data_IF_514003864032
#
_entry.id   IF_514003864032
#
_cell.length_a   1.000
_cell.length_b   1.000
_cell.length_c   1.000
_cell.angle_alpha   90.00
_cell.angle_beta   90.00
_cell.angle_gamma   90.00
#
_symmetry.space_group_name_H-M   'P 1'
#
loop_
_entity.id
_entity.type
_entity.pdbx_description
1 polymer ?
#
# COMPACT_ATOMS: atom_id res chain seq x y z
N UNK A 1 -12.12 -15.00 1.26
CA UNK A 1 -11.99 -13.10 1.16
C UNK A 1 -10.74 -13.04 0.10
N UNK A 2 -10.61 -11.69 -0.46
CA UNK A 2 -9.63 -11.24 -1.21
C UNK A 2 -8.59 -9.95 -0.32
N UNK A 3 -7.42 -10.18 -0.11
CA UNK A 3 -6.75 -9.12 0.41
C UNK A 3 -6.05 -8.58 -0.92
N UNK A 4 -5.76 -6.89 -0.37
CA UNK A 4 -4.94 -5.93 -1.51
C UNK A 4 -3.53 -5.48 -0.59
N UNK A 5 -2.27 -5.88 -0.54
CA UNK A 5 -1.35 -5.07 0.09
C UNK A 5 -0.63 -4.45 -0.85
N UNK A 6 -0.10 -3.19 -0.98
CA UNK A 6 0.79 -2.49 -1.17
C UNK A 6 1.68 -1.78 -1.10
N UNK A 7 3.07 -1.93 -1.53
CA UNK A 7 4.11 -1.86 -0.41
C UNK A 7 4.63 -2.65 0.15
N UNK A 8 4.78 -3.98 -0.43
CA UNK A 8 4.84 -5.33 -0.24
C UNK A 8 6.89 -5.57 0.69
N UNK A 9 7.32 -4.73 -0.38
CA UNK A 9 8.89 -4.51 -0.20
C UNK A 9 9.32 -6.65 -0.63
N UNK A 10 9.93 -6.70 0.18
CA UNK A 10 10.76 -8.50 -0.59
C UNK A 10 9.23 -9.54 -0.02
N UNK A 11 8.69 -8.80 0.82
CA UNK A 11 7.64 -10.05 1.05
C UNK A 11 7.55 -10.35 2.05
N UNK A 12 8.99 -10.40 3.18
CA UNK A 12 9.10 -11.20 4.13
C UNK A 12 8.74 -10.66 5.94
N UNK A 13 9.10 -8.91 5.49
CA UNK A 13 8.00 -8.54 6.83
C UNK A 13 6.75 -7.57 6.63
N UNK A 14 5.88 -7.01 7.64
CA UNK A 14 4.94 -6.56 7.78
C UNK A 14 4.05 -7.08 8.48
N UNK A 15 2.58 -6.88 8.87
CA UNK A 15 1.59 -7.18 9.63
C UNK A 15 0.84 -8.16 9.07
N UNK A 16 0.59 -7.78 7.43
CA UNK A 16 -0.14 -8.89 6.74
C UNK A 16 0.49 -10.21 6.52
N UNK A 17 2.10 -10.43 6.55
CA UNK A 17 2.43 -11.33 6.46
C UNK A 17 2.21 -12.94 7.30
N UNK A 18 1.68 -12.74 8.71
CA UNK A 18 0.80 -13.40 9.11
C UNK A 18 -0.54 -14.03 8.41
N UNK A 19 -1.06 -13.12 8.09
CA UNK A 19 -2.31 -13.06 6.92
C UNK A 19 -2.24 -14.30 6.10
N UNK A 20 -1.49 -13.60 5.03
CA UNK A 20 -0.97 -14.32 3.91
C UNK A 20 -0.44 -16.75 4.27
N UNK A 21 0.38 -16.02 5.20
CA UNK A 21 0.86 -17.45 5.47
C UNK A 21 -0.27 -18.14 6.14
N UNK A 22 -1.09 -18.24 6.71
CA UNK A 22 -1.98 -18.99 6.70
C UNK A 22 -2.87 -19.39 5.85
N UNK A 23 -2.67 -19.10 4.38
CA UNK A 23 -3.29 -19.40 3.60
C UNK A 23 -4.56 -19.62 3.59
N UNK A 24 -5.45 -18.82 3.99
CA UNK A 24 -7.17 -18.76 4.19
C UNK A 24 -7.81 -17.73 3.22
N UNK A 25 -6.56 -16.74 2.58
CA UNK A 25 -7.39 -15.91 1.41
C UNK A 25 -6.75 -15.96 0.25
N UNK A 26 -7.41 -15.60 -0.32
CA UNK A 26 -6.31 -14.75 -2.01
C UNK A 26 -5.97 -13.52 -1.79
N UNK A 27 -4.50 -12.66 -2.30
CA UNK A 27 -3.94 -12.11 -1.82
C UNK A 27 -3.07 -11.23 -3.00
N UNK A 28 -3.57 -10.06 -3.07
CA UNK A 28 -2.23 -9.72 -4.68
C UNK A 28 -1.45 -8.74 -3.82
N UNK A 29 -0.16 -8.82 -3.82
CA UNK A 29 0.98 -8.49 -3.75
C UNK A 29 1.43 -7.22 -4.33
N UNK A 30 1.41 -5.76 -4.28
CA UNK A 30 2.61 -5.30 -5.16
C UNK A 30 3.87 -4.29 -4.69
N UNK A 31 4.27 -4.36 -5.38
CA UNK A 31 5.24 -3.45 -5.54
C UNK A 31 6.34 -3.05 -6.21
N UNK A 32 6.76 -1.76 -5.98
CA UNK A 32 7.22 -0.95 -7.51
C UNK A 32 8.97 -0.75 -7.50
N UNK A 33 9.37 -1.30 -6.89
CA UNK A 33 10.99 -1.84 -7.02
C UNK A 33 10.96 -2.79 -7.80
N UNK A 34 12.21 -2.74 -8.84
CA UNK A 34 12.61 -3.63 -9.80
C UNK A 34 13.20 -5.23 -8.69
N UNK A 35 13.90 -4.32 -7.94
CA UNK A 35 15.21 -5.72 -7.04
C UNK A 35 13.84 -6.20 -5.88
N UNK A 36 13.58 -5.54 -5.46
CA UNK A 36 12.55 -6.14 -4.26
C UNK A 36 11.16 -7.05 -4.67
N UNK A 37 10.63 -6.45 -5.82
CA UNK A 37 9.61 -6.99 -6.84
C UNK A 37 9.96 -8.88 -7.28
N UNK A 38 11.14 -8.80 -7.24
CA UNK A 38 11.62 -10.25 -7.85
C UNK A 38 12.20 -10.63 -6.66
N UNK A 39 12.61 -10.47 -5.96
CA UNK A 39 12.65 -11.38 -4.31
C UNK A 39 11.36 -11.41 -3.65
N UNK A 40 10.31 -10.87 -3.99
CA UNK A 40 8.80 -11.07 -3.51
C UNK A 40 7.92 -12.02 -4.45
N UNK A 41 8.50 -12.44 -6.07
CA UNK A 41 7.79 -13.64 -6.70
C UNK A 41 8.86 -14.49 -6.25
N UNK A 42 9.92 -14.53 -5.97
CA UNK A 42 10.58 -15.82 -5.75
C UNK A 42 10.32 -16.13 -4.44
N UNK A 43 9.76 -15.07 -3.36
CA UNK A 43 9.78 -15.70 -2.09
C UNK A 43 8.10 -16.44 -1.95
N UNK A 44 7.20 -15.92 -2.74
CA UNK A 44 5.82 -16.26 -2.80
C UNK A 44 5.75 -17.11 -3.81
N UNK A 45 6.56 -17.61 -4.93
CA UNK A 45 6.21 -18.61 -6.00
C UNK A 45 6.20 -19.86 -6.04
N UNK A 46 5.94 -20.72 -4.44
CA UNK A 46 5.21 -21.91 -4.32
C UNK A 46 3.81 -21.15 -3.59
N UNK A 47 3.13 -20.56 -3.62
CA UNK A 47 1.73 -19.95 -3.06
C UNK A 47 1.14 -19.56 -3.99
N UNK A 48 -0.09 -20.67 -4.54
CA UNK A 48 -0.89 -20.51 -5.55
C UNK A 48 -2.07 -19.69 -4.95
N UNK A 49 -2.01 -18.93 -3.73
CA UNK A 49 -3.20 -18.06 -3.37
C UNK A 49 -2.68 -16.63 -3.14
N UNK A 50 -1.43 -16.42 -3.73
CA UNK A 50 -0.45 -15.23 -3.61
C UNK A 50 -0.12 -14.84 -5.19
N UNK A 51 -0.64 -13.27 -5.49
CA UNK A 51 -0.54 -12.96 -6.77
C UNK A 51 0.53 -11.87 -6.74
N UNK A 52 1.63 -11.75 -6.75
CA UNK A 52 2.50 -10.63 -7.22
C UNK A 52 2.20 -9.77 -7.88
N UNK A 53 2.30 -8.63 -7.88
CA UNK A 53 2.41 -7.59 -9.48
C UNK A 53 3.54 -6.72 -8.78
N UNK A 54 4.33 -6.08 -9.90
CA UNK A 54 5.18 -4.93 -10.06
C UNK A 54 4.50 -3.72 -10.50
N UNK A 55 3.74 -3.47 -9.61
CA UNK A 55 3.36 -1.61 -10.21
C UNK A 55 3.43 -0.83 -9.16
N UNK A 56 3.20 0.72 -9.67
CA UNK A 56 3.59 1.79 -8.82
C UNK A 56 2.38 2.17 -9.12
N UNK A 57 1.58 2.38 -7.78
CA UNK A 57 0.30 2.87 -6.98
C UNK A 57 0.01 4.37 -6.85
N UNK A 58 -0.16 5.20 -7.43
CA UNK A 58 -0.75 6.46 -6.84
C UNK A 58 -2.13 6.85 -7.19
N UNK A 59 -3.23 7.89 -6.36
CA UNK A 59 -4.26 8.22 -6.51
C UNK A 59 -4.59 7.78 -7.69
N UNK A 60 -4.08 8.71 -8.53
CA UNK A 60 -4.53 8.85 -10.22
C UNK A 60 -4.29 8.70 -11.33
N UNK A 61 -3.07 7.30 -11.03
CA UNK A 61 -1.85 6.72 -12.10
C UNK A 61 -1.37 7.73 -12.67
N UNK A 62 -0.89 7.37 -14.00
CA UNK A 62 0.33 8.82 -14.65
C UNK A 62 1.34 8.88 -13.93
N UNK A 63 2.14 9.20 -15.07
CA UNK A 63 4.10 8.93 -15.29
C UNK A 63 4.33 10.35 -13.96
N UNK A 64 5.07 9.89 -12.94
CA UNK A 64 5.21 10.22 -11.60
C UNK A 64 6.79 10.13 -11.29
N UNK A 65 7.66 10.92 -10.76
CA UNK A 65 9.13 11.13 -10.08
C UNK A 65 8.89 9.70 -9.41
N UNK A 66 9.57 8.60 -9.02
CA UNK A 66 10.06 7.41 -7.69
C UNK A 66 11.32 7.63 -7.39
N UNK A 67 11.36 7.54 -5.88
CA UNK A 67 12.33 7.93 -5.57
C UNK A 67 12.68 6.58 -4.72
N UNK A 68 14.08 5.79 -5.03
CA UNK A 68 14.48 5.12 -4.04
C UNK A 68 15.84 5.02 -3.49
N UNK A 69 15.73 4.51 -2.00
CA UNK A 69 17.07 4.88 -1.30
C UNK A 69 18.15 3.96 -1.51
N UNK A 70 19.38 4.29 -1.25
CA UNK A 70 20.52 3.29 -1.70
C UNK A 70 20.51 1.91 -0.69
N UNK A 71 19.64 1.85 0.25
CA UNK A 71 19.38 0.49 1.04
C UNK A 71 18.09 -0.14 0.64
N UNK A 72 17.66 0.51 -0.20
CA UNK A 72 16.45 0.13 -0.89
C UNK A 72 15.29 -0.65 -0.32
N UNK A 73 15.24 -0.03 1.33
CA UNK A 73 13.89 -0.02 1.97
C UNK A 73 13.22 0.88 2.11
N UNK A 74 13.30 2.63 1.83
CA UNK A 74 13.05 3.43 1.18
C UNK A 74 12.53 3.64 0.14
N UNK A 75 11.01 3.36 -0.54
CA UNK A 75 10.92 3.84 -2.12
C UNK A 75 9.67 4.26 -1.85
N UNK A 76 9.74 5.46 -2.50
CA UNK A 76 8.29 6.71 -2.19
C UNK A 76 8.35 7.42 -3.56
N UNK A 77 7.53 7.73 -4.06
CA UNK A 77 7.14 9.40 -4.74
C UNK A 77 6.82 9.98 -4.01
N UNK A 78 7.24 10.46 -2.87
CA UNK A 78 7.10 11.32 -1.73
C UNK A 78 8.87 12.01 -1.35
N UNK A 79 8.95 13.26 -1.72
CA UNK A 79 10.52 13.51 -2.09
C UNK A 79 11.05 13.68 -0.39
N UNK A 80 10.34 14.50 0.11
CA UNK A 80 10.02 15.11 1.37
C UNK A 80 10.71 13.72 2.52
N UNK A 81 10.18 12.26 2.01
CA UNK A 81 9.72 11.54 2.84
C UNK A 81 11.52 10.39 2.95
N UNK A 82 11.87 10.41 1.47
CA UNK A 82 13.15 9.43 1.45
C UNK A 82 13.88 10.51 2.03
N UNK A 83 13.99 12.01 1.51
CA UNK A 83 15.17 12.98 1.98
C UNK A 83 15.09 12.72 3.56
N UNK A 84 13.84 12.66 4.06
CA UNK A 84 13.96 12.58 5.90
C UNK A 84 14.65 11.02 6.53
N UNK A 85 14.43 9.87 5.72
CA UNK A 85 15.17 8.81 5.77
C UNK A 85 16.19 8.38 5.63
N UNK A 86 16.45 8.55 4.31
CA UNK A 86 17.64 8.28 3.72
C UNK A 86 19.08 9.29 3.41
N UNK A 87 20.66 9.62 4.13
CA UNK A 87 21.20 10.06 4.16
C UNK A 87 22.27 10.05 3.19
N UNK A 88 22.01 9.24 2.41
CA UNK A 88 23.44 8.72 1.35
C UNK A 88 22.12 8.79 -0.24
N UNK A 89 23.27 8.20 -1.08
CA UNK A 89 22.67 8.64 -2.54
C UNK A 89 21.02 8.21 -2.73
N UNK A 90 20.61 8.96 -3.18
CA UNK A 90 18.60 9.24 -3.60
C UNK A 90 19.21 8.86 -5.40
N UNK A 91 18.34 7.72 -5.79
CA UNK A 91 17.81 7.90 -7.22
C UNK A 91 16.38 7.52 -7.11
N UNK A 92 16.40 9.23 -8.14
CA UNK A 92 15.08 9.24 -9.03
C UNK A 92 14.87 8.46 -10.27
N UNK A 93 13.39 8.43 -10.43
CA UNK A 93 13.26 7.58 -11.91
C UNK A 93 11.87 8.17 -12.12
N UNK A 94 11.55 8.22 -13.46
CA UNK A 94 10.19 8.33 -14.29
C UNK A 94 9.81 6.92 -14.07
N UNK A 95 8.39 6.93 -13.44
CA UNK A 95 7.75 5.40 -13.68
C UNK A 95 6.28 5.47 -14.09
N UNK A 96 5.70 4.97 -14.86
CA UNK A 96 4.27 4.96 -15.12
C UNK A 96 3.58 4.63 -13.89
N UNK A 97 2.72 4.63 -13.45
CA UNK A 97 1.54 4.21 -11.86
C UNK A 97 0.36 4.34 -12.79
N UNK A 98 -0.37 3.52 -12.33
CA UNK A 98 -1.85 3.21 -11.90
C UNK A 98 -3.13 3.42 -10.98
N UNK A 99 -3.69 3.85 -10.91
CA UNK A 99 -4.57 4.22 -9.64
C UNK A 99 -4.84 2.79 -8.62
N UNK A 100 -4.95 3.24 -7.64
CA UNK A 100 -5.84 2.15 -6.92
C UNK A 100 -6.80 1.43 -6.84
N UNK A 101 -7.61 2.25 -7.66
CA UNK A 101 -9.42 1.79 -7.91
C UNK A 101 -9.11 1.11 -9.59
N UNK A 102 -8.42 1.46 -10.46
CA UNK A 102 -7.93 0.54 -11.57
C UNK A 102 -7.23 -0.34 -11.27
N UNK A 103 -6.60 -0.65 -10.21
CA UNK A 103 -5.54 -1.99 -9.92
C UNK A 103 -6.88 -2.75 -8.79
N UNK A 104 -7.94 -2.69 -8.03
CA UNK A 104 -8.57 -2.99 -7.71
C UNK A 104 -9.70 -2.99 -8.22
N UNK A 105 -10.16 -2.42 -9.58
CA UNK A 105 -11.02 -3.29 -10.83
C UNK A 105 -10.20 -4.55 -11.93
N UNK A 106 -8.91 -4.25 -11.87
CA UNK A 106 -7.83 -5.08 -12.78
C UNK A 106 -7.68 -6.40 -12.03
N UNK A 107 -6.97 -6.17 -10.96
CA UNK A 107 -6.50 -7.52 -10.43
C UNK A 107 -7.21 -8.19 -9.50
N UNK A 108 -8.13 -7.37 -8.90
CA UNK A 108 -9.12 -8.21 -7.71
C UNK A 108 -10.45 -8.28 -7.70
N UNK A 109 -10.69 -7.69 -9.48
CA UNK A 109 -12.35 -8.15 -9.51
C UNK A 109 -13.64 -6.98 -9.36
N UNK A 110 -12.95 -5.51 -8.95
CA UNK A 110 -13.65 -4.70 -8.52
C UNK A 110 -14.29 -4.90 -6.66
N UNK A 111 -13.15 -5.61 -5.87
CA UNK A 111 -13.65 -6.22 -4.62
C UNK A 111 -12.39 -6.63 -3.85
N UNK A 112 -12.37 -5.91 -2.35
CA UNK A 112 -11.39 -6.70 -1.60
C UNK A 112 -12.20 -6.48 -0.44
N UNK A 113 -11.54 -7.44 0.94
CA UNK A 113 -11.94 -7.67 2.17
C UNK A 113 -11.04 -6.60 2.87
N UNK A 114 -10.04 -7.03 2.59
CA UNK A 114 -9.01 -5.79 3.30
C UNK A 114 -8.31 -5.35 2.81
N UNK A 115 -7.30 -4.11 2.89
CA UNK A 115 -6.62 -3.62 2.64
C UNK A 115 -5.16 -2.82 3.23
N UNK A 116 -3.97 -3.31 2.85
CA UNK A 116 -2.89 -3.21 4.01
C UNK A 116 -2.00 -1.96 2.81
N UNK A 117 -1.37 -0.98 3.31
CA UNK A 117 -0.88 0.17 2.54
C UNK A 117 0.58 0.34 3.69
N UNK A 118 1.51 0.45 2.90
CA UNK A 118 2.57 0.48 3.22
C UNK A 118 3.77 1.55 2.55
N UNK A 119 3.03 2.74 1.84
CA UNK A 119 3.74 3.54 1.06
C UNK A 119 4.70 4.72 1.02
N UNK A 120 4.91 4.96 2.68
CA UNK A 120 6.07 5.84 2.75
C UNK A 120 5.62 7.11 2.42
N UNK A 121 3.82 7.03 3.16
CA UNK A 121 3.55 8.76 3.20
C UNK A 121 2.74 9.12 1.61
N UNK A 122 2.34 7.72 1.17
CA UNK A 122 1.16 8.30 0.17
C UNK A 122 -0.09 7.05 0.53
N UNK A 123 0.13 7.03 1.59
CA UNK A 123 -0.94 5.93 2.41
C UNK A 123 -2.72 6.51 2.40
N UNK A 124 -2.73 7.73 3.11
CA UNK A 124 -3.84 8.33 3.22
C UNK A 124 -4.27 8.47 1.64
N UNK A 125 -3.70 9.29 0.91
CA UNK A 125 -3.55 9.52 -0.47
C UNK A 125 -4.08 8.65 -1.03
N UNK A 126 -4.17 7.51 -1.20
CA UNK A 126 -4.46 6.06 -1.79
C UNK A 126 -5.65 5.31 -1.30
N UNK A 127 -6.20 6.06 0.08
CA UNK A 127 -7.47 5.28 0.50
C UNK A 127 -8.40 6.18 0.36
N UNK A 128 -8.07 7.62 -0.12
CA UNK A 128 -9.04 8.69 0.13
C UNK A 128 -9.46 9.01 -1.88
N UNK A 129 -8.31 7.75 -2.36
CA UNK A 129 -8.37 7.94 -3.90
C UNK A 129 -9.04 7.12 -4.49
N UNK A 130 -9.36 5.96 -3.47
CA UNK A 130 -10.25 5.34 -3.99
C UNK A 130 -11.87 5.73 -4.46
N UNK A 131 -12.12 5.30 -5.57
CA UNK A 131 -13.36 5.82 -6.61
C UNK A 131 -14.67 4.97 -6.06
N UNK A 132 -15.13 5.01 -4.61
CA UNK A 132 -16.54 4.45 -4.08
C UNK A 132 -17.75 4.49 -5.20
N UNK A 133 -17.85 5.32 -6.56
CA UNK A 133 -19.03 4.85 -7.26
C UNK A 133 -18.71 3.33 -8.24
N UNK A 134 -17.24 3.06 -8.08
CA UNK A 134 -16.19 1.76 -9.33
C UNK A 134 -16.58 0.78 -8.28
N UNK A 135 -15.66 1.19 -7.34
CA UNK A 135 -15.62 -0.23 -6.15
C UNK A 135 -16.03 0.10 -5.00
N UNK A 136 -16.00 -1.22 -4.02
CA UNK A 136 -16.44 -0.95 -2.86
C UNK A 136 -15.45 -0.49 -1.71
N UNK A 137 -15.25 0.28 -0.57
CA UNK A 137 -14.12 0.18 0.61
C UNK A 137 -14.31 -1.25 1.38
N UNK A 138 -13.28 -1.57 1.47
CA UNK A 138 -12.84 -2.84 2.31
C UNK A 138 -13.42 -2.51 3.73
N UNK A 139 -14.11 -3.64 4.15
CA UNK A 139 -14.50 -3.21 5.57
C UNK A 139 -12.78 -3.39 6.66
N UNK A 140 -12.00 -3.63 6.56
CA UNK A 140 -10.39 -3.83 7.20
C UNK A 140 -9.57 -2.95 6.54
N UNK A 141 -8.90 -1.80 6.96
CA UNK A 141 -7.89 -1.16 6.25
C UNK A 141 -6.51 -1.18 7.65
N UNK A 142 -5.63 -1.57 7.06
CA UNK A 142 -4.35 -1.17 7.97
C UNK A 142 -3.48 0.03 6.91
N UNK A 143 -2.89 0.90 7.70
CA UNK A 143 -1.77 1.51 7.18
C UNK A 143 -0.78 2.51 7.78
N UNK A 144 0.24 2.91 7.11
CA UNK A 144 1.26 3.54 8.20
C UNK A 144 0.36 4.86 8.31
N UNK A 145 0.83 5.69 9.28
CA UNK A 145 0.21 7.20 9.51
C UNK A 145 1.55 7.56 9.88
N UNK A 146 3.00 7.11 10.51
CA UNK A 146 4.30 7.90 11.40
C UNK A 146 4.54 8.86 9.93
N UNK A 147 4.41 8.92 8.97
CA UNK A 147 4.92 9.76 7.83
C UNK A 147 3.63 11.11 7.51
N UNK A 148 2.70 10.60 8.59
CA UNK A 148 1.70 12.16 8.22
C UNK A 148 1.83 13.05 9.13
N UNK A 149 1.63 14.19 8.93
CA UNK A 149 1.96 15.54 9.73
C UNK A 149 0.12 15.01 10.79
N UNK A 150 0.35 16.24 11.49
CA UNK A 150 -1.12 15.86 12.61
C UNK A 150 -2.46 16.42 11.51
N UNK A 151 -2.12 17.21 10.93
CA UNK A 151 -3.71 18.22 9.81
C UNK A 151 -3.87 16.50 8.92
N UNK A 152 -2.73 16.00 8.29
CA UNK A 152 -3.24 14.61 7.51
C UNK A 152 -3.61 13.53 8.45
N UNK A 153 -3.37 13.44 9.73
CA UNK A 153 -4.21 12.45 9.91
C UNK A 153 -5.64 12.74 10.93
N UNK A 154 -5.51 14.18 11.05
CA UNK A 154 -6.86 14.39 11.19
C UNK A 154 -8.00 14.08 10.30
N UNK A 155 -7.31 14.49 8.55
CA UNK A 155 -8.22 14.90 7.76
C UNK A 155 -8.26 13.19 7.28
N UNK A 156 -7.42 12.07 7.50
CA UNK A 156 -8.06 10.80 6.70
C UNK A 156 -8.71 10.49 8.30
N UNK A 157 -8.51 10.42 9.58
CA UNK A 157 -9.03 9.79 10.38
C UNK A 157 -10.93 10.46 10.12
N UNK A 158 -11.08 11.65 10.17
CA UNK A 158 -12.17 12.08 9.75
C UNK A 158 -12.98 11.05 8.85
N UNK A 159 -12.24 11.32 7.43
CA UNK A 159 -12.87 10.88 6.29
C UNK A 159 -13.51 9.09 6.32
N UNK A 160 -12.46 8.22 7.44
CA UNK A 160 -12.55 7.21 7.86
C UNK A 160 -13.68 6.89 8.50
N UNK A 161 -13.83 7.39 9.72
CA UNK A 161 -14.90 7.86 10.74
C UNK A 161 -16.45 7.87 10.13
N UNK A 162 -16.61 9.19 8.95
CA UNK A 162 -17.53 9.58 8.45
C UNK A 162 -18.25 8.14 7.50
N UNK A 163 -16.95 7.46 7.16
CA UNK A 163 -17.95 6.01 6.42
C UNK A 163 -17.85 4.86 7.52
N UNK A 164 -17.88 4.97 8.54
CA UNK A 164 -18.35 4.09 9.92
C UNK A 164 -17.62 3.37 10.49
N UNK A 165 -16.05 4.06 9.90
CA UNK A 165 -15.06 2.88 10.62
C UNK A 165 -14.79 3.23 11.86
N UNK A 166 -14.53 2.57 12.65
CA UNK A 166 -13.61 2.47 14.10
C UNK A 166 -11.84 2.38 13.82
N UNK A 167 -11.27 3.11 14.90
CA UNK A 167 -9.89 3.46 14.53
C UNK A 167 -8.75 3.02 15.56
N UNK A 168 -8.22 2.24 15.34
CA UNK A 168 -6.95 2.35 16.18
C UNK A 168 -5.82 2.29 16.31
N UNK A 169 -4.83 3.41 16.52
CA UNK A 169 -3.45 3.53 16.08
C UNK A 169 -2.60 3.62 17.16
N UNK A 170 -1.45 2.95 16.57
CA UNK A 170 -0.54 2.28 17.67
C UNK A 170 0.81 2.03 17.14
N UNK A 171 1.80 2.97 17.41
CA UNK A 171 3.17 2.58 16.84
C UNK A 171 3.14 3.28 15.46
N UNK A 172 2.42 4.17 15.03
CA UNK A 172 2.82 4.92 13.44
C UNK A 172 2.13 3.47 12.45
N UNK A 173 1.30 2.86 13.19
CA UNK A 173 0.16 1.73 11.80
C UNK A 173 -1.17 2.16 12.90
N UNK A 174 -2.23 2.40 11.80
CA UNK A 174 -3.24 2.89 12.15
C UNK A 174 -4.28 1.24 11.41
N UNK A 175 -5.53 0.77 11.90
CA UNK A 175 -6.37 -0.05 11.72
C UNK A 175 -7.37 0.66 11.62
N UNK A 176 -7.92 0.39 11.04
CA UNK A 176 -9.81 0.37 10.50
C UNK A 176 -10.40 -0.49 10.26
N UNK A 177 -11.87 -0.87 11.27
CA UNK A 177 -12.52 -1.77 10.68
C UNK A 177 -13.59 -1.00 10.68
N UNK A 178 -14.77 -1.41 9.66
CA UNK A 178 -15.67 -1.38 9.80
C UNK A 178 -16.80 -2.50 9.73
N UNK A 179 -17.58 -2.62 10.61
CA UNK A 179 -18.67 -3.89 10.69
C UNK A 179 -19.77 -3.65 9.46
#
# INVERSE_FOLDING_TARGET
>A
PTGLVIGTHDGEFGEWVPIVQKRECKVVLVEASDNQFNKLKQNYSKNSLVKPIQNLITPNGGEVEFFEGGAGYTNTVVESVIKHWEKEEIHSTKKSSISITDLILSECGGKIDWLHLDVEGLDAKLIMGIDENKVSLPNFIIFEDYNLSQDKKDEIYNWLKDRGFELKSEGGICEAIRN
#
